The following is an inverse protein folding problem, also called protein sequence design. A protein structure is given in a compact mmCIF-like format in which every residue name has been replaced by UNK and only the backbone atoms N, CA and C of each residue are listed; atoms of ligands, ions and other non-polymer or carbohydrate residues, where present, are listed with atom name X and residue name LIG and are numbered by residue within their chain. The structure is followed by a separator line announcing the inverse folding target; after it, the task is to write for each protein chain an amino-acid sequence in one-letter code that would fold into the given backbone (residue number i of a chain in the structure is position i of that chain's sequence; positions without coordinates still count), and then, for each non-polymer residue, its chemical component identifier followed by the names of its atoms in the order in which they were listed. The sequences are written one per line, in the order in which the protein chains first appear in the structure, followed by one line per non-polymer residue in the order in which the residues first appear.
data_IF_146403988276
#
_entry.id   IF_146403988276
#
_cell.length_a   1.000
_cell.length_b   1.000
_cell.length_c   1.000
_cell.angle_alpha   90.00
_cell.angle_beta   90.00
_cell.angle_gamma   90.00
#
_symmetry.space_group_name_H-M   'P 1'
#
loop_
_entity.id
_entity.type
_entity.pdbx_description
1 polymer ?
#
# COMPACT_ATOMS: atom_id res chain seq x y z
N UNK A 1 -23.43 0.60 19.13
CA UNK A 1 -22.34 -0.03 18.81
C UNK A 1 -21.50 1.21 19.08
N UNK A 2 -20.42 0.79 19.83
CA UNK A 2 -18.92 1.95 19.95
C UNK A 2 -18.55 1.94 18.55
N UNK A 3 -17.90 3.46 18.30
CA UNK A 3 -16.74 3.50 17.49
C UNK A 3 -16.08 2.46 16.78
N UNK A 4 -15.18 1.90 17.93
CA UNK A 4 -14.45 0.30 17.94
C UNK A 4 -14.98 -0.69 17.36
N UNK A 5 -16.35 -0.80 17.69
CA UNK A 5 -17.03 -1.98 16.88
C UNK A 5 -17.52 -1.81 15.50
N UNK A 6 -17.80 -1.03 14.76
CA UNK A 6 -17.74 -0.34 13.58
C UNK A 6 -17.24 -0.69 12.99
N UNK A 7 -15.45 -0.55 13.50
CA UNK A 7 -14.13 -0.64 12.82
C UNK A 7 -14.29 -2.04 12.54
N UNK A 8 -14.38 -2.74 13.89
CA UNK A 8 -13.95 -4.63 14.11
C UNK A 8 -15.05 -4.86 13.45
N UNK A 9 -16.31 -5.25 13.27
CA UNK A 9 -17.47 -5.27 11.88
C UNK A 9 -16.58 -5.17 10.63
N UNK A 10 -16.46 -3.84 10.37
CA UNK A 10 -15.95 -3.60 9.10
C UNK A 10 -14.43 -4.11 8.86
N UNK A 11 -13.72 -4.38 9.37
CA UNK A 11 -12.61 -5.26 9.34
C UNK A 11 -12.70 -6.94 8.92
N UNK A 12 -13.58 -7.28 9.76
CA UNK A 12 -13.92 -8.91 9.97
C UNK A 12 -14.64 -8.98 8.34
N UNK A 13 -15.95 -8.03 8.36
CA UNK A 13 -16.81 -8.17 6.70
C UNK A 13 -15.76 -8.15 5.37
N UNK A 14 -14.61 -6.87 5.14
CA UNK A 14 -14.09 -7.06 4.39
C UNK A 14 -13.39 -8.07 4.16
N UNK A 15 -12.30 -8.44 4.91
CA UNK A 15 -11.34 -9.24 5.11
C UNK A 15 -12.21 -11.26 4.96
N UNK A 16 -13.36 -11.07 5.47
CA UNK A 16 -14.29 -12.54 5.44
C UNK A 16 -14.40 -12.34 3.85
N UNK A 17 -14.70 -11.47 3.50
CA UNK A 17 -15.30 -11.12 1.70
C UNK A 17 -14.07 -11.44 1.24
N UNK A 18 -13.08 -11.13 1.14
CA UNK A 18 -12.00 -11.26 0.03
C UNK A 18 -11.18 -12.74 0.64
N UNK A 19 -11.11 -13.06 1.64
CA UNK A 19 -10.99 -14.52 1.86
C UNK A 19 -11.35 -15.86 1.51
N UNK A 20 -12.88 -15.69 1.48
CA UNK A 20 -13.98 -16.58 1.17
C UNK A 20 -13.55 -16.02 -0.68
N UNK A 21 -13.73 -15.26 -1.02
CA UNK A 21 -13.48 -15.15 -2.75
C UNK A 21 -11.92 -15.74 -3.09
N UNK A 22 -10.88 -15.72 -2.41
CA UNK A 22 -9.85 -16.22 -2.44
C UNK A 22 -9.70 -17.72 -2.31
N UNK A 23 -10.99 -18.03 -2.12
CA UNK A 23 -10.73 -19.55 -1.24
C UNK A 23 -11.58 -20.53 -2.64
N UNK A 24 -12.91 -19.36 -3.22
CA UNK A 24 -13.91 -20.03 -3.99
C UNK A 24 -12.76 -20.01 -5.60
N UNK A 25 -11.89 -18.98 -5.14
CA UNK A 25 -10.95 -19.13 -7.03
C UNK A 25 -10.36 -19.78 -7.17
N UNK A 26 -9.24 -20.42 -5.49
CA UNK A 26 -8.42 -21.49 -6.05
C UNK A 26 -8.96 -22.66 -5.84
N UNK A 27 -10.05 -23.02 -5.28
CA UNK A 27 -11.08 -24.59 -4.93
C UNK A 27 -11.80 -24.54 -6.37
N UNK A 28 -12.30 -23.61 -6.75
CA UNK A 28 -13.46 -23.74 -8.38
C UNK A 28 -13.41 -22.98 -9.51
N UNK A 29 -12.73 -22.01 -9.44
CA UNK A 29 -12.97 -21.14 -10.62
C UNK A 29 -11.60 -21.32 -11.31
N UNK A 30 -10.37 -21.11 -10.72
CA UNK A 30 -9.06 -21.37 -10.83
C UNK A 30 -8.23 -22.59 -9.94
N UNK A 31 -8.50 -23.71 -10.00
CA UNK A 31 -7.98 -24.99 -9.22
C UNK A 31 -6.37 -25.21 -10.03
N UNK A 32 -5.13 -24.94 -8.78
CA UNK A 32 -4.57 -25.52 -9.35
C UNK A 32 -4.31 -27.37 -9.61
N UNK A 33 -3.92 -26.92 -11.43
CA UNK A 33 -4.24 -28.50 -11.94
C UNK A 33 -2.72 -29.03 -12.35
N UNK A 34 -1.87 -30.06 -11.97
CA UNK A 34 -0.82 -30.54 -12.04
C UNK A 34 -0.57 -30.90 -13.53
N UNK A 35 -1.60 -31.55 -14.70
CA UNK A 35 -1.45 -31.50 -15.82
C UNK A 35 -1.10 -30.59 -16.48
N UNK A 36 -2.13 -29.75 -16.45
CA UNK A 36 -1.68 -28.16 -17.15
C UNK A 36 -1.06 -27.37 -16.64
N UNK A 37 -0.43 -27.41 -15.41
CA UNK A 37 1.10 -27.00 -15.05
C UNK A 37 2.25 -27.57 -16.02
N UNK A 38 2.03 -29.01 -15.90
CA UNK A 38 3.33 -29.45 -16.61
C UNK A 38 3.32 -29.57 -18.32
N UNK A 39 2.09 -29.30 -18.70
CA UNK A 39 1.82 -28.74 -20.21
C UNK A 39 2.52 -27.59 -20.52
N UNK A 40 1.99 -26.50 -19.98
CA UNK A 40 2.80 -25.17 -19.53
C UNK A 40 3.78 -24.77 -19.77
N UNK A 41 4.75 -25.76 -18.78
CA UNK A 41 6.17 -25.51 -18.20
C UNK A 41 6.74 -26.55 -17.60
N UNK A 42 6.75 -27.70 -18.88
CA UNK A 42 7.43 -28.55 -18.63
C UNK A 42 8.91 -28.78 -18.10
N UNK A 43 9.57 -27.56 -18.16
CA UNK A 43 11.08 -27.61 -17.57
C UNK A 43 11.35 -27.19 -16.72
N UNK A 44 10.08 -26.40 -15.54
CA UNK A 44 9.98 -26.16 -14.47
C UNK A 44 9.29 -27.00 -13.81
N UNK A 45 8.47 -28.03 -14.30
CA UNK A 45 7.92 -29.42 -13.57
C UNK A 45 8.38 -30.45 -13.44
N UNK A 46 9.53 -30.38 -14.56
CA UNK A 46 11.09 -31.65 -14.26
C UNK A 46 11.88 -31.06 -13.16
N UNK A 47 11.85 -30.02 -12.75
CA UNK A 47 12.89 -29.62 -11.80
C UNK A 47 12.57 -29.30 -10.63
N UNK A 48 11.07 -28.86 -10.32
CA UNK A 48 10.67 -28.31 -8.86
C UNK A 48 9.12 -28.98 -8.38
N UNK A 49 9.08 -29.78 -7.98
CA UNK A 49 7.84 -30.36 -7.22
C UNK A 49 6.90 -29.86 -7.09
N UNK A 50 5.12 -30.19 -8.08
CA UNK A 50 4.27 -29.66 -7.61
C UNK A 50 3.45 -28.96 -6.62
N UNK A 51 3.85 -29.25 -5.30
CA UNK A 51 3.23 -28.54 -4.08
C UNK A 51 4.19 -27.18 -3.99
N UNK A 52 5.61 -27.48 -4.43
CA UNK A 52 5.85 -25.63 -4.51
C UNK A 52 4.68 -24.98 -5.58
N UNK A 53 4.49 -25.81 -6.73
CA UNK A 53 3.65 -24.84 -7.40
C UNK A 53 2.37 -24.65 -6.71
N UNK A 54 1.82 -25.51 -6.67
CA UNK A 54 0.28 -25.49 -5.87
C UNK A 54 0.68 -23.88 -4.63
N UNK A 55 1.87 -23.79 -3.70
CA UNK A 55 1.48 -22.71 -2.70
C UNK A 55 1.68 -21.46 -3.58
N UNK A 56 2.49 -21.12 -4.59
CA UNK A 56 2.81 -19.93 -5.34
C UNK A 56 1.52 -19.80 -6.01
N UNK A 57 0.86 -20.57 -6.55
CA UNK A 57 -0.35 -20.61 -7.43
C UNK A 57 -1.47 -19.73 -6.04
N UNK A 58 -1.60 -20.29 -4.71
CA UNK A 58 -2.09 -19.99 -4.21
C UNK A 58 -1.96 -18.56 -3.34
N UNK A 59 -0.81 -18.27 -2.98
CA UNK A 59 0.49 -17.10 -3.05
C UNK A 59 -0.19 -15.72 -3.49
N UNK A 60 -0.16 -15.91 -4.87
CA UNK A 60 -0.64 -15.00 -5.86
C UNK A 60 -1.88 -14.42 -5.65
N UNK A 61 -2.79 -15.62 -5.70
CA UNK A 61 -4.17 -15.56 -5.52
C UNK A 61 -4.20 -14.78 -4.14
N UNK A 62 -4.04 -14.99 -3.42
CA UNK A 62 -4.23 -14.16 -2.12
C UNK A 62 -3.66 -12.85 -1.90
N UNK A 63 -2.19 -12.43 -2.24
CA UNK A 63 -1.64 -11.53 -2.16
C UNK A 63 -2.34 -10.20 -2.99
N UNK A 64 -2.41 -10.65 -4.49
CA UNK A 64 -3.08 -9.64 -5.57
C UNK A 64 -4.10 -8.85 -4.63
N UNK A 65 -5.55 -9.30 -4.17
CA UNK A 65 -6.98 -8.62 -4.08
C UNK A 65 -5.85 -7.40 -2.49
N UNK A 66 -5.11 -7.63 -1.93
CA UNK A 66 -4.80 -6.96 -0.56
C UNK A 66 -4.47 -5.69 -1.01
N UNK A 67 -4.14 -5.02 -2.49
CA UNK A 67 -3.82 -3.44 -2.87
C UNK A 67 -5.47 -3.12 -2.32
N UNK A 68 -6.37 -3.50 -3.00
CA UNK A 68 -8.06 -3.13 -2.90
C UNK A 68 -8.27 -3.01 -1.57
N UNK A 69 -8.01 -4.20 -0.92
CA UNK A 69 -8.42 -4.11 0.68
C UNK A 69 -7.95 -3.14 1.46
N UNK A 70 -6.46 -2.69 1.79
CA UNK A 70 -5.59 -1.96 2.37
C UNK A 70 -6.25 -0.59 2.31
N UNK A 71 -6.89 0.17 0.92
CA UNK A 71 -7.93 1.24 0.51
C UNK A 71 -9.42 1.17 1.07
N UNK A 72 -10.01 0.06 1.25
CA UNK A 72 -11.24 -0.38 1.62
C UNK A 72 -10.88 -0.20 3.10
N UNK A 73 -10.22 -0.48 3.82
CA UNK A 73 -9.75 -0.60 5.12
C UNK A 73 -9.49 0.48 5.54
N UNK A 74 -8.66 1.16 4.89
CA UNK A 74 -8.33 2.90 5.22
C UNK A 74 -9.68 3.68 4.83
N UNK A 75 -10.20 3.50 4.66
CA UNK A 75 -11.15 4.34 4.01
C UNK A 75 -12.68 3.97 4.96
N UNK A 76 -12.86 2.58 5.78
CA UNK A 76 -13.46 2.45 6.96
C UNK A 76 -13.23 3.20 8.18
N UNK A 77 -11.65 3.23 8.50
CA UNK A 77 -10.79 3.60 9.41
C UNK A 77 -11.33 5.52 9.32
N UNK A 78 -11.07 5.94 8.05
CA UNK A 78 -10.84 7.29 7.80
C UNK A 78 -12.59 7.48 8.38
N UNK A 79 -13.43 7.16 8.02
CA UNK A 79 -14.92 7.38 7.88
C UNK A 79 -15.42 7.69 9.84
N UNK A 80 -14.11 6.93 10.62
CA UNK A 80 -14.50 7.50 11.98
C UNK A 80 -13.91 8.54 12.72
N UNK A 81 -13.06 9.01 11.91
CA UNK A 81 -12.33 10.19 12.92
C UNK A 81 -12.34 11.70 11.51
N UNK A 82 -12.81 11.55 10.33
CA UNK A 82 -12.62 12.57 9.34
C UNK A 82 -14.41 12.36 8.97
N UNK A 83 -14.59 13.58 8.03
CA UNK A 83 -15.65 14.07 8.24
C UNK A 83 -16.38 13.70 6.48
N UNK A 84 -15.33 13.03 5.59
CA UNK A 84 -14.95 12.74 4.00
C UNK A 84 -13.53 11.48 4.01
N UNK A 85 -14.23 10.08 3.58
CA UNK A 85 -13.19 9.36 3.43
C UNK A 85 -13.54 8.73 2.39
N UNK A 86 -12.66 8.88 1.30
CA UNK A 86 -13.14 8.35 -0.16
C UNK A 86 -11.83 7.20 -0.87
N UNK A 87 -12.00 6.04 -1.24
CA UNK A 87 -10.88 5.82 -2.32
C UNK A 87 -10.91 6.26 -3.68
N UNK A 88 -9.79 6.06 -4.24
CA UNK A 88 -9.67 6.47 -5.49
C UNK A 88 -10.22 8.14 -5.77
N UNK A 89 -9.73 8.91 -5.19
CA UNK A 89 -10.33 10.55 -5.58
C UNK A 89 -9.52 11.28 -6.03
N UNK A 90 -10.17 11.64 -7.39
CA UNK A 90 -9.71 12.54 -8.61
C UNK A 90 -9.57 13.76 -7.82
N UNK A 91 -8.22 14.81 -7.60
CA UNK A 91 -7.84 15.87 -7.16
C UNK A 91 -7.62 16.92 -8.57
N UNK A 92 -8.38 17.66 -9.20
CA UNK A 92 -8.12 18.52 -10.27
C UNK A 92 -7.27 19.75 -9.61
N UNK A 93 -6.63 19.99 -10.58
CA UNK A 93 -5.95 21.43 -10.04
C UNK A 93 -4.89 21.91 -11.98
N UNK A 94 -4.75 23.07 -11.20
CA UNK A 94 -3.22 23.85 -12.38
C UNK A 94 -1.80 23.79 -11.66
N UNK A 95 -1.17 23.55 -12.26
CA UNK A 95 1.01 23.31 -12.04
C UNK A 95 1.28 24.40 -13.31
N UNK A 96 2.05 25.15 -12.55
CA UNK A 96 3.49 26.29 -13.24
C UNK A 96 4.08 25.28 -14.13
N UNK A 97 4.34 25.20 -15.51
CA UNK A 97 4.60 24.57 -16.51
C UNK A 97 6.07 24.06 -15.67
N UNK A 98 6.95 25.32 -14.87
CA UNK A 98 8.37 24.83 -14.68
C UNK A 98 8.69 23.49 -13.54
N UNK A 99 7.40 23.97 -12.86
CA UNK A 99 7.28 22.77 -11.77
C UNK A 99 7.05 21.35 -12.17
N UNK A 100 6.69 21.36 -13.40
CA UNK A 100 6.25 20.17 -13.96
C UNK A 100 7.70 19.60 -14.59
N UNK A 101 8.45 20.66 -15.24
CA UNK A 101 10.15 20.29 -15.06
C UNK A 101 10.74 19.72 -14.20
N UNK A 102 10.97 20.44 -13.07
CA UNK A 102 11.96 20.60 -12.15
C UNK A 102 11.25 19.29 -11.47
N UNK A 103 10.01 18.79 -10.92
CA UNK A 103 9.77 17.05 -10.87
C UNK A 103 10.33 16.29 -11.11
N UNK A 104 10.36 16.42 -12.72
CA UNK A 104 10.94 15.20 -13.49
C UNK A 104 12.72 15.00 -13.61
N UNK A 105 12.97 16.51 -13.16
CA UNK A 105 14.79 16.52 -12.49
C UNK A 105 15.13 16.24 -11.28
N UNK A 106 14.05 16.00 -10.30
CA UNK A 106 14.31 16.16 -9.03
C UNK A 106 14.11 14.44 -9.00
N UNK A 107 12.97 13.63 -9.86
CA UNK A 107 12.84 12.22 -9.90
C UNK A 107 14.23 11.69 -11.32
N UNK A 108 14.59 12.57 -11.98
CA UNK A 108 15.89 11.79 -12.48
C UNK A 108 16.96 11.84 -12.20
N UNK A 109 17.28 13.04 -11.39
CA UNK A 109 18.76 12.98 -10.19
C UNK A 109 18.49 11.65 -9.44
N UNK A 110 17.62 11.28 -8.58
CA UNK A 110 17.42 10.31 -7.95
C UNK A 110 17.48 9.31 -8.41
N UNK A 111 17.39 8.80 -9.72
CA UNK A 111 17.35 7.36 -10.73
C UNK A 111 18.22 7.56 -10.99
N UNK A 112 18.95 7.85 -11.51
CA UNK A 112 20.15 8.50 -12.28
C UNK A 112 21.16 9.16 -11.84
N UNK A 113 22.04 8.31 -10.29
CA UNK A 113 22.77 9.56 -10.32
C UNK A 113 24.36 9.81 -11.27
N UNK A 114 25.04 10.64 -11.66
CA UNK A 114 26.02 11.34 -12.40
C UNK A 114 26.96 9.81 -12.36
N UNK A 115 27.66 9.73 -13.66
CA UNK A 115 28.50 8.46 -13.79
C UNK A 115 29.70 8.69 -12.98
N UNK A 116 29.93 7.44 -11.74
CA UNK A 116 31.33 7.54 -10.88
C UNK A 116 30.98 8.56 -9.70
N UNK A 117 29.46 8.99 -9.30
CA UNK A 117 28.95 9.53 -8.04
C UNK A 117 28.55 8.92 -7.32
N UNK A 118 28.25 8.57 -5.61
CA UNK A 118 27.53 8.20 -4.90
C UNK A 118 26.19 8.81 -5.30
N UNK A 119 25.32 8.20 -4.88
CA UNK A 119 23.56 8.02 -4.97
C UNK A 119 22.86 9.12 -4.10
N UNK A 120 22.73 10.49 -4.05
CA UNK A 120 21.87 11.37 -3.75
C UNK A 120 20.90 10.52 -3.00
N UNK A 121 20.91 10.79 -1.45
CA UNK A 121 19.79 10.61 -0.22
C UNK A 121 18.84 11.59 -0.56
N UNK A 122 17.08 11.11 -0.81
CA UNK A 122 16.35 11.88 -0.75
C UNK A 122 16.21 13.22 0.29
N UNK A 123 15.78 13.94 -0.03
CA UNK A 123 15.27 15.28 0.86
C UNK A 123 13.99 15.66 0.56
N UNK A 124 13.31 15.09 0.90
CA UNK A 124 11.83 15.79 0.95
C UNK A 124 11.64 17.18 0.75
N UNK A 125 12.07 17.85 1.87
CA UNK A 125 11.78 19.35 1.97
C UNK A 125 12.44 20.14 0.92
N UNK A 126 13.70 19.58 0.56
CA UNK A 126 14.61 20.19 -0.04
C UNK A 126 14.17 20.18 -1.67
N UNK A 127 13.95 19.07 -1.96
CA UNK A 127 13.10 18.22 -3.16
C UNK A 127 12.12 19.41 -3.57
N UNK A 128 11.15 19.84 -2.53
CA UNK A 128 9.67 20.64 -2.62
C UNK A 128 10.05 21.96 -2.75
N UNK A 129 10.77 22.63 -2.01
CA UNK A 129 11.58 24.13 -2.39
C UNK A 129 11.77 24.30 -3.73
N UNK A 130 12.94 23.38 -4.30
CA UNK A 130 12.80 23.55 -5.69
C UNK A 130 12.10 23.76 -6.23
N UNK A 131 11.02 22.54 -6.27
CA UNK A 131 9.87 22.27 -6.90
C UNK A 131 9.48 23.49 -7.03
N UNK A 132 8.58 24.35 -6.01
CA UNK A 132 7.35 25.04 -5.93
C UNK A 132 8.47 26.67 -6.21
N UNK A 133 9.90 26.97 -6.33
CA UNK A 133 10.24 28.02 -7.18
C UNK A 133 9.98 28.14 -9.04
N UNK A 134 9.27 26.92 -9.34
CA UNK A 134 9.29 26.82 -10.56
C UNK A 134 7.95 27.87 -10.78
N UNK A 135 8.05 28.95 -11.87
CA UNK A 135 6.76 29.29 -12.47
C UNK A 135 6.53 29.01 -13.51
N UNK A 136 5.77 29.82 -14.27
CA UNK A 136 5.28 29.64 -16.13
C UNK A 136 3.90 29.59 -16.10
N UNK A 137 3.71 29.40 -17.16
CA UNK A 137 1.95 28.97 -17.73
C UNK A 137 1.29 27.60 -16.91
N UNK A 138 0.34 27.93 -16.58
CA UNK A 138 -0.74 27.42 -15.94
C UNK A 138 -1.31 26.07 -16.55
N UNK A 139 -0.71 24.87 -16.35
CA UNK A 139 -0.87 23.70 -17.51
C UNK A 139 -1.98 22.86 -16.10
N UNK A 140 -3.12 22.28 -17.02
CA UNK A 140 -4.40 21.55 -15.85
C UNK A 140 -3.49 20.26 -15.61
N UNK A 141 -4.01 19.62 -14.63
CA UNK A 141 -3.08 18.50 -13.78
C UNK A 141 -4.34 17.86 -13.14
N UNK A 142 -4.37 16.43 -12.99
CA UNK A 142 -5.35 15.42 -12.22
C UNK A 142 -4.57 14.49 -11.76
N UNK A 143 -5.08 14.33 -10.00
CA UNK A 143 -3.93 12.99 -9.32
C UNK A 143 -4.84 12.45 -8.76
N UNK A 144 -5.10 10.86 -9.12
CA UNK A 144 -6.00 10.03 -8.26
C UNK A 144 -4.78 9.97 -7.10
N UNK A 145 -5.59 10.16 -5.97
CA UNK A 145 -5.33 9.35 -4.02
C UNK A 145 -5.65 8.44 -4.03
N UNK A 146 -5.11 7.03 -3.28
CA UNK A 146 -5.79 6.02 -3.38
C UNK A 146 -6.13 6.34 -1.88
N UNK A 147 -6.46 6.96 -1.42
CA UNK A 147 -7.18 7.73 -0.02
C UNK A 147 -7.15 9.41 0.13
N UNK A 148 -8.58 9.75 -0.01
CA UNK A 148 -8.56 11.32 0.52
C UNK A 148 -9.41 10.91 1.39
N UNK A 149 -9.16 11.97 2.72
CA UNK A 149 -9.82 12.77 3.92
C UNK A 149 -9.95 14.01 4.00
N UNK A 150 -11.02 14.63 4.53
CA UNK A 150 -11.11 15.64 4.54
C UNK A 150 -11.73 15.91 6.18
N UNK A 151 -11.52 16.78 7.00
CA UNK A 151 -11.63 17.36 8.24
C UNK A 151 -11.33 18.65 8.70
N UNK A 152 -12.10 19.54 9.39
CA UNK A 152 -12.07 20.99 9.77
C UNK A 152 -11.22 21.68 8.39
N UNK A 153 -11.82 21.88 6.91
CA UNK A 153 -11.03 22.34 6.07
C UNK A 153 -9.73 21.77 5.71
N UNK A 154 -9.12 20.70 6.36
CA UNK A 154 -7.79 20.04 6.38
C UNK A 154 -8.37 19.17 5.21
N UNK A 155 -7.16 18.40 4.16
CA UNK A 155 -7.64 18.26 3.05
C UNK A 155 -6.20 17.41 2.99
N UNK A 156 -6.25 15.49 3.66
CA UNK A 156 -5.32 14.90 3.36
C UNK A 156 -5.62 13.57 1.95
N UNK A 157 -4.21 13.47 1.18
CA UNK A 157 -4.27 12.45 -0.05
C UNK A 157 -3.20 11.37 0.72
N UNK A 158 -3.43 10.30 -0.04
CA UNK A 158 -2.82 9.24 0.54
C UNK A 158 -1.79 8.20 -0.61
N UNK A 159 -1.36 8.09 -0.93
CA UNK A 159 -0.25 6.70 -1.58
C UNK A 159 -0.31 5.71 -0.84
N UNK A 160 -1.07 4.80 -0.82
CA UNK A 160 -0.96 3.51 -0.23
C UNK A 160 -0.36 2.32 -0.92
N UNK A 161 0.71 1.49 -0.30
CA UNK A 161 1.76 0.56 -1.28
C UNK A 161 1.99 -0.57 -0.36
N UNK A 162 1.63 -1.76 -1.17
CA UNK A 162 2.45 -2.71 -0.18
C UNK A 162 3.65 -2.47 0.51
N UNK A 163 4.14 -3.13 1.91
CA UNK A 163 4.66 -3.04 2.59
C UNK A 163 6.52 -3.27 2.23
N UNK A 164 6.39 -4.04 1.35
CA UNK A 164 7.77 -3.86 0.25
C UNK A 164 7.18 -3.35 -1.29
N UNK A 165 6.86 -2.14 -1.37
CA UNK A 165 6.91 -1.52 -2.45
C UNK A 165 8.36 -1.67 -3.54
N UNK A 166 8.01 -1.77 -4.84
CA UNK A 166 9.09 -1.65 -5.73
C UNK A 166 9.50 -0.27 -6.00
N UNK A 167 10.67 0.01 -6.84
CA UNK A 167 10.96 1.61 -6.76
C UNK A 167 10.05 2.24 -7.73
N UNK A 168 9.71 1.41 -8.74
CA UNK A 168 9.12 2.46 -9.67
C UNK A 168 7.54 2.93 -9.12
N UNK A 169 6.77 2.11 -8.64
CA UNK A 169 5.51 2.04 -7.97
C UNK A 169 5.90 3.56 -6.60
N UNK A 170 7.24 3.36 -6.16
CA UNK A 170 7.60 4.28 -5.41
C UNK A 170 7.75 5.90 -5.93
N UNK A 171 8.65 5.57 -7.37
CA UNK A 171 8.78 7.13 -7.83
C UNK A 171 7.04 7.67 -8.07
N UNK A 172 6.67 6.68 -9.00
CA UNK A 172 5.12 7.23 -9.51
C UNK A 172 4.91 8.08 -7.98
N UNK A 173 4.76 7.14 -6.81
CA UNK A 173 3.79 7.83 -5.60
C UNK A 173 4.43 9.46 -5.30
N UNK A 174 5.24 9.31 -5.34
CA UNK A 174 6.16 10.86 -5.29
C UNK A 174 5.90 11.52 -5.93
N UNK A 175 6.08 11.35 -7.23
CA UNK A 175 5.82 11.79 -8.18
C UNK A 175 4.00 12.52 -8.14
N UNK A 176 2.96 11.80 -7.73
CA UNK A 176 1.65 12.14 -7.64
C UNK A 176 1.83 13.17 -6.21
N UNK A 177 2.01 13.08 -5.21
CA UNK A 177 2.73 14.07 -4.10
C UNK A 177 3.11 15.04 -4.41
N UNK A 178 4.17 15.20 -5.45
CA UNK A 178 4.89 16.41 -5.98
C UNK A 178 4.08 17.38 -6.47
N UNK A 179 3.13 17.01 -7.39
CA UNK A 179 2.06 17.40 -8.30
C UNK A 179 0.79 18.18 -7.54
N UNK A 180 0.56 17.59 -6.12
CA UNK A 180 -0.37 17.83 -5.18
C UNK A 180 0.02 19.04 -4.58
N UNK A 181 1.13 18.74 -4.48
CA UNK A 181 1.75 20.12 -3.69
C UNK A 181 2.06 21.54 -4.63
N UNK A 182 2.22 20.89 -5.92
CA UNK A 182 2.67 22.02 -6.65
C UNK A 182 1.24 23.14 -7.75
N UNK A 183 -0.07 22.22 -7.25
CA UNK A 183 -0.60 23.09 -7.51
C UNK A 183 -1.20 23.86 -6.77
N UNK A 184 -1.69 24.91 -7.77
CA UNK A 184 -2.19 26.15 -7.21
C UNK A 184 -3.35 26.57 -6.48
N UNK A 185 -3.53 27.14 -5.55
CA UNK A 185 -4.47 26.78 -4.25
C UNK A 185 -4.27 25.77 -3.26
N UNK A 186 -3.33 24.75 -3.44
CA UNK A 186 -3.15 24.08 -2.62
C UNK A 186 -4.03 22.97 -2.07
N UNK A 187 -4.74 22.63 -2.98
CA UNK A 187 -5.81 21.55 -3.10
C UNK A 187 -5.70 20.25 -1.56
N UNK A 188 -4.77 20.05 -1.60
CA UNK A 188 -4.33 19.57 -0.04
C UNK A 188 -3.51 20.32 0.98
N UNK A 189 -3.91 19.95 2.61
CA UNK A 189 -3.01 20.66 3.14
C UNK A 189 -2.12 19.59 3.33
N UNK A 190 -1.74 18.12 3.28
CA UNK A 190 -0.93 17.37 3.34
C UNK A 190 -1.18 15.97 2.43
N UNK A 191 0.25 15.52 1.70
CA UNK A 191 0.19 14.00 0.79
C UNK A 191 1.20 13.42 1.57
N UNK A 192 0.42 11.81 1.62
CA UNK A 192 1.55 10.79 2.62
C UNK A 192 1.96 9.63 1.26
N UNK A 193 2.79 9.12 1.49
CA UNK A 193 2.95 7.59 1.07
C UNK A 193 2.98 7.00 2.39
N UNK A 194 1.91 6.11 2.18
CA UNK A 194 1.22 5.47 3.81
C UNK A 194 1.91 3.79 3.04
N UNK A 195 2.53 3.08 3.93
CA UNK A 195 2.28 1.69 4.18
C UNK A 195 1.54 0.86 5.40
N UNK A 196 0.96 -0.31 5.09
CA UNK A 196 -0.28 -1.05 5.77
C UNK A 196 0.37 -1.06 7.45
N UNK A 197 1.76 -1.89 7.05
CA UNK A 197 2.53 -2.24 7.95
C UNK A 197 4.22 -2.26 7.90
N UNK A 198 4.49 -2.35 8.80
CA UNK A 198 6.37 -2.41 8.66
C UNK A 198 6.59 -3.99 9.28
N UNK A 199 6.82 -4.95 8.51
CA UNK A 199 7.72 -5.60 8.16
C UNK A 199 8.98 -5.98 9.14
N UNK A 200 9.60 -4.90 9.71
CA UNK A 200 11.02 -4.47 10.31
C UNK A 200 10.86 -4.18 11.86
N UNK A 201 9.12 -4.60 11.87
CA UNK A 201 8.66 -3.44 13.97
C UNK A 201 8.84 -2.20 13.88
N UNK A 202 10.14 -1.22 13.98
CA UNK A 202 9.99 0.08 14.26
C UNK A 202 10.07 0.55 12.97
N UNK A 203 10.06 1.98 13.06
CA UNK A 203 10.09 2.79 11.64
C UNK A 203 11.71 3.08 11.54
N UNK A 204 12.16 3.12 12.48
CA UNK A 204 13.63 3.00 12.26
C UNK A 204 14.51 1.79 11.93
N UNK A 205 14.22 0.83 11.98
CA UNK A 205 14.36 -0.57 11.87
C UNK A 205 14.31 -0.78 10.48
N UNK A 206 13.07 0.20 9.41
CA UNK A 206 13.03 -0.24 8.14
C UNK A 206 14.29 -0.14 7.51
N UNK A 207 14.19 -1.41 6.80
CA UNK A 207 15.73 -1.47 5.21
C UNK A 207 15.56 -1.71 4.43
N UNK A 208 14.41 -1.65 3.85
CA UNK A 208 13.52 -2.45 2.37
C UNK A 208 14.20 -1.06 1.48
N UNK A 209 15.06 -1.39 0.63
CA UNK A 209 16.43 -0.32 -0.10
C UNK A 209 15.45 0.28 -1.37
N UNK A 210 14.63 -0.43 -1.85
CA UNK A 210 13.83 -0.21 -3.26
C UNK A 210 13.21 1.68 -2.92
N UNK A 211 12.39 2.00 -1.56
CA UNK A 211 11.29 3.12 -1.90
C UNK A 211 12.51 3.94 -1.04
N UNK A 212 13.97 3.40 -0.27
CA UNK A 212 14.53 4.55 0.06
C UNK A 212 15.88 5.16 -0.74
N UNK A 213 15.28 4.88 -1.81
CA UNK A 213 15.69 5.89 -3.07
C UNK A 213 14.87 7.02 -3.18
N UNK A 214 13.47 6.84 -3.19
CA UNK A 214 12.83 8.31 -2.94
C UNK A 214 12.49 9.28 -2.15
N UNK A 215 12.31 8.30 -0.99
CA UNK A 215 12.14 8.77 0.42
C UNK A 215 12.86 8.54 1.76
N UNK A 216 13.13 8.88 2.32
CA UNK A 216 13.96 8.91 3.87
C UNK A 216 12.98 7.69 5.03
N UNK A 217 12.61 7.12 4.77
CA UNK A 217 11.72 5.70 5.03
C UNK A 217 11.45 6.02 6.72
N UNK A 218 12.44 6.29 7.45
CA UNK A 218 12.50 6.32 8.62
C UNK A 218 12.32 7.81 9.40
N UNK A 219 12.84 9.07 8.22
CA UNK A 219 12.90 10.52 9.19
C UNK A 219 11.48 11.21 8.40
N UNK A 220 11.19 10.60 6.80
CA UNK A 220 10.39 12.07 6.39
C UNK A 220 8.61 11.93 6.63
N UNK A 221 8.30 13.30 6.96
CA UNK A 221 7.08 13.29 7.64
C UNK A 221 5.90 13.26 6.38
N UNK A 222 6.67 12.99 5.44
CA UNK A 222 5.87 12.39 4.34
C UNK A 222 5.44 11.13 4.09
N UNK A 223 6.16 10.48 4.78
CA UNK A 223 5.91 8.78 5.09
C UNK A 223 5.13 8.31 5.94
N UNK A 224 4.22 7.65 6.24
CA UNK A 224 3.73 6.78 7.22
C UNK A 224 3.61 5.49 7.24
N UNK A 225 4.23 4.36 8.13
CA UNK A 225 4.10 3.06 7.92
C UNK A 225 3.20 2.68 9.32
N UNK A 226 2.63 1.10 9.13
CA UNK A 226 2.04 0.96 10.44
C UNK A 226 0.93 1.80 11.48
N UNK A 227 1.77 1.47 12.73
CA UNK A 227 0.65 2.08 13.57
C UNK A 227 0.61 4.21 13.06
N UNK A 228 2.10 4.33 12.27
CA UNK A 228 1.89 5.93 12.02
C UNK A 228 0.60 6.33 10.89
N UNK A 229 0.30 5.46 10.08
CA UNK A 229 -0.71 5.64 9.85
C UNK A 229 -1.81 5.08 10.12
N UNK A 230 -2.44 3.92 10.47
CA UNK A 230 -3.81 3.80 11.09
C UNK A 230 -4.02 4.66 12.42
N UNK A 231 -3.26 4.76 12.87
CA UNK A 231 -3.97 5.45 13.99
C UNK A 231 -4.19 7.02 13.50
N UNK A 232 -3.20 7.88 12.94
CA UNK A 232 -3.76 8.88 12.18
C UNK A 232 -5.32 8.96 11.57
N UNK A 233 -5.36 8.19 10.89
CA UNK A 233 -6.98 7.99 9.85
C UNK A 233 -7.76 7.64 10.92
N UNK A 234 -7.63 6.18 11.56
CA UNK A 234 -9.30 6.39 12.53
C UNK A 234 -8.80 6.45 14.04
N UNK A 235 -7.80 7.09 14.39
CA UNK A 235 -7.52 7.21 15.96
C UNK A 235 -6.67 6.45 16.63
N UNK A 236 -5.71 6.62 17.57
CA UNK A 236 -5.20 6.20 18.52
C UNK A 236 -5.44 4.57 19.12
N UNK A 237 -5.01 3.50 18.75
CA UNK A 237 -5.03 1.95 19.17
C UNK A 237 -5.89 1.83 17.15
N UNK A 238 -6.01 2.11 16.77
CA UNK A 238 -6.85 1.25 15.33
C UNK A 238 -5.68 0.38 14.56
N UNK A 239 -4.22 0.55 15.26
CA UNK A 239 -3.71 -0.45 14.14
C UNK A 239 -3.70 -1.57 15.16
N UNK A 240 -3.50 -1.51 16.44
CA UNK A 240 -3.26 -2.87 17.29
C UNK A 240 -5.02 -3.35 17.09
N UNK A 241 -6.30 -2.41 16.87
CA UNK A 241 -7.61 -3.29 16.98
C UNK A 241 -7.35 -4.09 15.42
N UNK A 242 -7.18 -3.25 14.49
CA UNK A 242 -6.70 -4.40 13.04
C UNK A 242 -5.77 -5.57 13.31
N UNK A 243 -4.52 -5.82 13.92
CA UNK A 243 -3.61 -6.71 13.68
C UNK A 243 -4.72 -7.66 14.86
N UNK A 244 -5.34 -7.42 15.92
CA UNK A 244 -6.52 -8.01 16.86
C UNK A 244 -7.29 -8.96 15.88
N UNK A 245 -8.20 -8.57 15.16
CA UNK A 245 -9.13 -8.98 14.42
C UNK A 245 -8.74 -9.71 13.33
N UNK A 246 -7.51 -9.40 12.40
CA UNK A 246 -6.58 -10.20 11.49
C UNK A 246 -6.12 -11.15 11.97
N UNK A 247 -5.65 -11.14 13.23
CA UNK A 247 -5.05 -12.85 14.24
C UNK A 247 -6.24 -13.69 14.09
N UNK A 248 -7.76 -13.28 15.08
CA UNK A 248 -8.88 -14.02 15.10
C UNK A 248 -9.22 -14.58 13.67
N UNK A 249 -8.96 -13.83 12.69
CA UNK A 249 -9.85 -14.35 10.99
C UNK A 249 -9.03 -15.35 10.58
N UNK A 250 -7.33 -15.03 10.97
CA UNK A 250 -6.45 -16.04 10.57
C UNK A 250 -6.15 -17.14 11.05
N UNK A 251 -6.85 -17.55 12.45
CA UNK A 251 -7.31 -18.57 12.72
C UNK A 251 -8.08 -19.87 11.76
N UNK A 252 -9.30 -19.55 11.40
CA UNK A 252 -10.40 -19.92 10.96
C UNK A 252 -9.87 -20.24 9.59
N UNK A 253 -8.78 -19.08 8.64
CA UNK A 253 -8.92 -19.38 7.25
C UNK A 253 -7.45 -20.22 7.32
N UNK A 254 -6.51 -20.39 7.95
CA UNK A 254 -5.28 -21.04 8.17
C UNK A 254 -6.47 -22.68 8.13
N UNK A 255 -6.95 -23.37 8.93
CA UNK A 255 -7.25 -24.28 9.16
C UNK A 255 -8.09 -24.68 7.84
N UNK A 256 -8.88 -23.80 7.50
CA UNK A 256 -10.11 -24.13 6.10
C UNK A 256 -8.38 -24.48 4.76
N UNK A 257 -7.52 -23.49 4.90
CA UNK A 257 -6.13 -23.48 3.57
C UNK A 257 -5.55 -24.75 3.98
N UNK A 258 -5.36 -25.78 5.01
CA UNK A 258 -4.79 -26.65 5.08
C UNK A 258 -5.50 -27.80 4.87
N UNK A 259 -7.49 -27.81 5.31
CA UNK A 259 -7.69 -29.00 4.89
C UNK A 259 -8.22 -28.83 3.29
N UNK A 260 -8.99 -27.80 2.91
CA UNK A 260 -9.74 -27.91 1.85
C UNK A 260 -8.71 -27.83 0.39
N UNK A 261 -7.38 -26.79 0.94
CA UNK A 261 -6.51 -26.41 -0.16
C UNK A 261 -5.51 -27.39 -0.41
N UNK A 262 -4.78 -27.32 0.78
CA UNK A 262 -3.83 -28.46 0.97
C UNK A 262 -3.97 -30.13 1.35
N UNK A 263 -5.19 -30.18 1.58
CA UNK A 263 -5.52 -31.48 1.59
C UNK A 263 -4.74 -32.06 3.03
N UNK A 264 -4.14 -31.24 4.43
CA UNK A 264 -3.17 -31.86 5.29
C UNK A 264 -4.74 -31.33 6.44
N UNK A 265 -4.57 -32.81 7.57
CA UNK A 265 -5.54 -32.37 8.66
C UNK A 265 -3.91 -31.65 9.49
N UNK A 266 -4.73 -30.43 10.16
CA UNK A 266 -4.32 -29.64 11.13
C UNK A 266 -3.56 -30.11 11.93
N UNK A 267 -2.18 -29.41 12.13
CA UNK A 267 -1.57 -29.96 13.46
C UNK A 267 -1.76 -28.67 14.37
N UNK A 268 -1.84 -29.48 15.91
CA UNK A 268 -2.54 -28.88 17.10
C UNK A 268 -1.65 -27.37 17.17
N UNK A 269 -0.81 -27.02 16.88
CA UNK A 269 0.25 -25.69 16.96
C UNK A 269 -0.22 -24.47 16.08
N UNK A 270 -1.08 -23.78 16.52
CA UNK A 270 -1.10 -22.39 16.16
C UNK A 270 -0.07 -21.41 16.09
N UNK A 271 0.60 -20.78 14.91
CA UNK A 271 1.16 -19.39 14.58
C UNK A 271 0.23 -18.53 15.44
N UNK A 272 1.20 -18.04 15.29
CA UNK A 272 0.77 -15.74 16.44
C UNK A 272 1.54 -15.08 15.83
N UNK A 273 0.75 -13.96 15.18
CA UNK A 273 1.30 -12.97 15.05
C UNK A 273 2.11 -12.36 15.98
#
# INVERSE_FOLDING_TARGET
MTTSEKIKDAIKNIITSMMDRVMDNVLVKDPFIPEKHHSLKPLYAALVPDEIFKGSHFERRFVTPFGSVWEKLAVVAGLVAFDKSIQGYEIHGQIPEKRFNRIREVLEKLEHPEKGAKRIKPDWNEELKYILEGKGELLPATVVCDLYLEKDDKKYAFELKSPLPNSDITKVSKEKMFKLYSMVGNPVTDAFYALPYNPYGKREDYAWSFPARWFDMKTDKSVMIGNDFWDFIGGAGTYQLFIDEINKLGVEYRERIYKEYLGIETLENGFKL
#
